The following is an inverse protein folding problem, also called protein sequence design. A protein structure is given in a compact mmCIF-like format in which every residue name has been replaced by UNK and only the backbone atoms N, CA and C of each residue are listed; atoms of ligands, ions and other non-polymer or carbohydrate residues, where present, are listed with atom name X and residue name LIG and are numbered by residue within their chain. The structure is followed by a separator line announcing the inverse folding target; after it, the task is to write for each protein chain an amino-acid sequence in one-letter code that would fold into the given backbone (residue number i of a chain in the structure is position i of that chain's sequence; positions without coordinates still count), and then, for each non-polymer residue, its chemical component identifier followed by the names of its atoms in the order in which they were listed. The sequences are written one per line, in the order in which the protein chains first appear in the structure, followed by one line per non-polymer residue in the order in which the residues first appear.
data_IF_493852173095
#
_entry.id   IF_493852173095
#
_cell.length_a   1.000
_cell.length_b   1.000
_cell.length_c   1.000
_cell.angle_alpha   90.00
_cell.angle_beta   90.00
_cell.angle_gamma   90.00
#
_symmetry.space_group_name_H-M   'P 1'
#
loop_
_entity.id
_entity.type
_entity.pdbx_description
1 polymer ?
#
# COMPACT_ATOMS: atom_id res chain seq x y z
N UNK A 1 36.18 -14.25 6.02
CA UNK A 1 35.04 -15.44 5.32
C UNK A 1 33.77 -15.13 6.03
N UNK A 2 32.76 -14.53 5.41
CA UNK A 2 31.52 -14.79 6.16
C UNK A 2 30.60 -14.43 5.35
N UNK A 3 30.00 -15.19 4.14
CA UNK A 3 29.34 -14.93 3.38
C UNK A 3 27.62 -14.94 3.66
N UNK A 4 27.17 -14.21 3.91
CA UNK A 4 26.14 -14.07 4.37
C UNK A 4 24.80 -15.01 3.50
N UNK A 5 24.67 -16.14 3.59
CA UNK A 5 23.99 -17.01 2.70
C UNK A 5 22.70 -16.54 2.62
N UNK A 6 22.63 -16.19 1.33
CA UNK A 6 21.07 -15.90 0.65
C UNK A 6 20.03 -16.52 1.23
N UNK A 7 20.39 -17.98 1.19
CA UNK A 7 19.07 -18.51 1.98
C UNK A 7 18.83 -18.29 3.34
N UNK A 8 19.91 -17.40 4.36
CA UNK A 8 19.63 -17.41 5.69
C UNK A 8 19.06 -15.83 5.78
N UNK A 9 19.15 -15.03 4.88
CA UNK A 9 18.00 -14.08 4.82
C UNK A 9 16.69 -13.76 3.74
N UNK A 10 16.90 -15.47 2.65
CA UNK A 10 15.16 -15.70 2.78
C UNK A 10 14.35 -16.52 3.88
N UNK A 11 15.00 -17.15 4.98
CA UNK A 11 14.33 -18.17 5.91
C UNK A 11 14.16 -16.83 7.12
N UNK A 12 14.70 -16.04 7.32
CA UNK A 12 14.84 -15.15 8.12
C UNK A 12 13.24 -13.94 7.73
N UNK A 13 13.46 -13.84 6.46
CA UNK A 13 12.22 -12.92 5.62
C UNK A 13 10.58 -13.45 5.66
N UNK A 14 10.76 -15.07 5.77
CA UNK A 14 9.35 -15.61 5.83
C UNK A 14 9.36 -15.80 7.53
N UNK A 15 9.92 -15.86 8.38
CA UNK A 15 9.49 -15.77 9.71
C UNK A 15 9.08 -14.54 9.86
N UNK A 16 9.51 -13.29 9.18
CA UNK A 16 8.76 -12.32 9.45
C UNK A 16 7.71 -12.00 9.09
N UNK A 17 7.34 -12.41 7.68
CA UNK A 17 5.87 -12.36 7.20
C UNK A 17 5.04 -13.20 7.86
N UNK A 18 5.75 -14.40 8.57
CA UNK A 18 4.53 -14.85 9.70
C UNK A 18 4.37 -14.52 10.49
N UNK A 19 4.67 -13.54 11.22
CA UNK A 19 4.42 -12.73 12.66
C UNK A 19 2.98 -11.94 12.20
N UNK A 20 2.20 -11.72 10.99
CA UNK A 20 0.91 -10.94 10.50
C UNK A 20 1.36 -9.62 10.64
N UNK A 21 2.39 -9.12 9.64
CA UNK A 21 2.38 -7.44 9.27
C UNK A 21 1.53 -7.19 9.20
N UNK A 22 0.82 -6.09 9.55
CA UNK A 22 -0.18 -5.29 9.44
C UNK A 22 -0.17 -4.94 7.71
N UNK A 23 0.45 -3.96 7.22
CA UNK A 23 0.49 -3.66 5.88
C UNK A 23 0.32 -4.93 4.79
N UNK A 24 1.33 -6.20 5.42
CA UNK A 24 1.30 -7.49 4.65
C UNK A 24 -0.03 -8.07 4.46
N UNK A 25 -0.76 -8.09 5.46
CA UNK A 25 -2.12 -8.88 5.98
C UNK A 25 -3.02 -7.76 4.71
N UNK A 26 -2.32 -5.94 4.52
CA UNK A 26 -3.79 -5.25 4.10
C UNK A 26 -3.81 -5.76 2.64
N UNK A 27 -2.19 -5.58 2.13
CA UNK A 27 -1.70 -5.80 0.78
C UNK A 27 -2.75 -7.49 0.33
N UNK A 28 -2.97 -8.42 1.10
CA UNK A 28 -2.94 -9.62 0.77
C UNK A 28 -4.61 -9.49 0.52
N UNK A 29 -5.22 -8.72 1.49
CA UNK A 29 -6.87 -8.71 1.54
C UNK A 29 -7.11 -7.76 0.80
N UNK A 30 -6.13 -7.07 -0.16
CA UNK A 30 -6.60 -6.79 -1.39
C UNK A 30 -5.78 -7.72 -2.78
N UNK A 31 -5.44 -8.35 -2.19
CA UNK A 31 -4.88 -9.27 -3.61
C UNK A 31 -5.63 -10.75 -3.56
N UNK A 32 -6.28 -11.23 -2.33
CA UNK A 32 -6.66 -12.43 -2.67
C UNK A 32 -8.37 -12.57 -2.08
N UNK A 33 -8.42 -11.61 -1.31
CA UNK A 33 -9.95 -11.59 -0.82
C UNK A 33 -11.06 -10.79 -2.04
N UNK A 34 -11.32 -12.13 -3.00
CA UNK A 34 -12.38 -11.71 -3.92
C UNK A 34 -13.19 -11.98 -4.16
N UNK A 35 -13.93 -13.07 -2.52
CA UNK A 35 -15.30 -13.00 -2.86
C UNK A 35 -16.16 -11.76 -2.50
N UNK A 36 -17.51 -11.37 -2.91
CA UNK A 36 -18.44 -10.18 -2.91
C UNK A 36 -17.71 -9.28 -4.25
N UNK A 37 -16.59 -9.49 -5.13
CA UNK A 37 -15.98 -8.42 -5.47
C UNK A 37 -17.25 -8.53 -7.06
N UNK A 38 -18.08 -8.86 -7.18
CA UNK A 38 -19.30 -9.43 -8.36
C UNK A 38 -20.28 -8.03 -8.09
N UNK A 39 -20.43 -7.98 -7.13
CA UNK A 39 -20.92 -7.07 -6.58
C UNK A 39 -20.83 -5.64 -7.26
N UNK A 40 -19.92 -5.32 -7.16
CA UNK A 40 -19.12 -3.96 -8.39
C UNK A 40 -19.11 -3.77 -9.62
N UNK A 41 -18.92 -5.32 -10.24
CA UNK A 41 -18.88 -5.63 -11.69
C UNK A 41 -19.67 -4.61 -12.90
N UNK A 42 -21.25 -3.96 -12.19
CA UNK A 42 -21.70 -3.72 -13.59
C UNK A 42 -21.49 -1.75 -13.23
N UNK A 43 -20.95 -1.25 -11.50
CA UNK A 43 -20.91 -0.42 -11.95
C UNK A 43 -19.31 -0.07 -12.40
N UNK A 44 -18.33 -0.99 -12.18
CA UNK A 44 -17.23 -0.62 -12.89
C UNK A 44 -16.89 -0.93 -14.12
N UNK A 45 -18.03 -1.62 -14.76
CA UNK A 45 -17.91 -1.87 -16.24
C UNK A 45 -18.98 -0.17 -16.75
N UNK A 46 -19.46 0.52 -15.86
CA UNK A 46 -20.24 1.66 -16.21
C UNK A 46 -18.76 2.69 -15.97
N UNK A 47 -18.25 2.47 -15.41
CA UNK A 47 -17.06 4.04 -14.60
C UNK A 47 -15.85 3.31 -15.75
N UNK A 48 -15.38 2.36 -16.07
CA UNK A 48 -14.52 1.49 -16.88
C UNK A 48 -14.83 2.09 -18.66
N UNK A 49 -15.66 1.98 -18.76
CA UNK A 49 -16.38 2.14 -20.31
C UNK A 49 -16.13 3.64 -20.81
N UNK A 50 -16.75 4.58 -19.78
CA UNK A 50 -16.17 6.04 -19.72
C UNK A 50 -14.95 6.66 -19.78
N UNK A 51 -13.65 5.78 -19.44
CA UNK A 51 -12.33 6.21 -19.53
C UNK A 51 -11.96 6.22 -20.59
N UNK A 52 -10.55 6.57 -20.83
CA UNK A 52 -10.15 6.33 -21.95
C UNK A 52 -8.63 5.66 -21.83
N UNK A 53 -7.91 5.49 -20.43
CA UNK A 53 -6.95 4.84 -20.00
C UNK A 53 -7.60 3.76 -18.96
N UNK A 54 -7.68 3.50 -17.75
CA UNK A 54 -8.15 3.55 -16.74
C UNK A 54 -9.43 2.15 -17.49
N UNK A 55 -8.79 1.29 -17.55
CA UNK A 55 -9.98 0.10 -17.83
C UNK A 55 -9.96 -1.35 -17.24
N UNK A 56 -8.96 -0.94 -16.06
CA UNK A 56 -9.18 -2.11 -14.93
C UNK A 56 -9.78 -2.24 -14.30
N UNK A 57 -11.17 -2.67 -14.40
CA UNK A 57 -12.28 -3.22 -13.86
C UNK A 57 -11.92 -3.65 -12.39
N UNK A 58 -10.95 -4.58 -12.06
CA UNK A 58 -10.50 -5.63 -10.77
C UNK A 58 -9.90 -4.18 -9.81
N UNK A 59 -9.32 -3.63 -10.31
CA UNK A 59 -8.57 -2.34 -9.17
C UNK A 59 -9.87 -1.35 -9.47
N UNK A 60 -10.91 -0.96 -9.84
CA UNK A 60 -11.90 -0.42 -10.07
C UNK A 60 -12.95 -1.14 -8.47
N UNK A 61 -13.34 -2.52 -8.67
CA UNK A 61 -13.78 -3.08 -7.70
C UNK A 61 -13.50 -3.20 -6.48
N UNK A 62 -11.64 -3.30 -6.90
CA UNK A 62 -10.99 -3.62 -5.03
C UNK A 62 -11.46 -1.50 -4.42
N UNK A 63 -11.23 -0.96 -4.69
CA UNK A 63 -11.41 0.38 -4.41
C UNK A 63 -12.71 0.69 -3.70
N UNK A 64 -14.01 0.17 -5.30
CA UNK A 64 -15.32 0.37 -4.31
C UNK A 64 -15.71 -0.25 -3.36
N UNK A 65 -14.93 -1.65 -2.84
CA UNK A 65 -15.14 -2.22 -1.75
C UNK A 65 -14.39 -1.73 -0.66
N UNK A 66 -13.24 -1.26 -1.15
CA UNK A 66 -12.83 -0.32 0.11
C UNK A 66 -13.36 1.34 0.74
N UNK A 67 -13.88 1.36 -0.13
CA UNK A 67 -14.65 2.96 -0.13
C UNK A 67 -15.89 2.31 0.80
N UNK A 68 -16.48 1.57 0.27
CA UNK A 68 -17.54 0.70 0.64
C UNK A 68 -17.86 0.20 2.37
N UNK A 69 -16.34 -0.35 2.70
CA UNK A 69 -16.61 -1.15 3.09
C UNK A 69 -16.27 0.21 4.88
N UNK A 70 -17.57 -0.54 5.87
CA UNK A 70 -17.05 0.68 6.78
C UNK A 70 -15.86 0.62 7.36
N UNK A 71 -14.97 1.57 8.04
CA UNK A 71 -14.11 1.06 8.72
C UNK A 71 -14.44 0.67 10.02
N UNK A 72 -14.01 -0.60 10.52
CA UNK A 72 -15.04 -1.01 11.73
C UNK A 72 -14.05 -0.69 12.60
N UNK A 73 -12.36 -0.42 12.57
CA UNK A 73 -11.41 0.19 13.35
C UNK A 73 -11.41 1.67 13.26
N UNK A 74 -11.96 2.51 12.77
CA UNK A 74 -11.72 3.70 12.83
C UNK A 74 -12.46 4.74 13.45
N UNK A 75 -13.43 4.20 14.17
CA UNK A 75 -13.99 4.97 14.88
C UNK A 75 -13.55 4.72 16.68
N UNK A 76 -11.88 4.48 16.81
CA UNK A 76 -10.95 4.92 17.54
C UNK A 76 -9.84 5.79 17.00
N UNK A 77 -9.49 7.55 17.12
CA UNK A 77 -8.37 8.01 16.79
C UNK A 77 -7.04 7.07 17.35
N UNK A 78 -7.25 5.73 17.26
CA UNK A 78 -6.03 5.14 17.96
C UNK A 78 -5.33 4.22 16.72
N UNK A 79 -5.89 4.05 15.39
CA UNK A 79 -4.62 3.49 14.79
C UNK A 79 -3.69 3.97 14.12
N UNK A 80 -2.62 2.99 14.39
CA UNK A 80 -1.02 4.01 14.92
C UNK A 80 -0.66 4.46 12.82
N UNK A 81 -1.63 4.39 11.85
CA UNK A 81 -1.81 4.29 10.54
C UNK A 81 -2.37 4.92 10.19
N UNK A 82 -2.89 5.13 8.60
CA UNK A 82 -3.95 5.20 8.00
C UNK A 82 -3.51 4.44 6.50
N UNK A 83 -4.66 3.46 6.73
CA UNK A 83 -4.56 2.37 5.33
C UNK A 83 -4.90 3.00 4.07
N UNK A 84 -4.99 4.03 4.44
CA UNK A 84 -5.44 5.19 3.48
C UNK A 84 -4.48 5.31 2.00
N UNK A 85 -3.57 5.40 2.64
CA UNK A 85 -1.55 5.57 2.34
C UNK A 85 -1.22 4.29 1.44
N UNK A 86 -1.84 3.01 2.51
CA UNK A 86 -1.47 1.85 1.95
C UNK A 86 -2.28 1.50 0.93
N UNK A 87 -3.62 1.97 0.73
CA UNK A 87 -4.23 1.93 -0.44
C UNK A 87 -3.63 2.74 -1.81
N UNK A 88 -3.14 4.03 -1.70
CA UNK A 88 -2.97 4.53 -2.90
C UNK A 88 -1.65 4.31 -3.18
N UNK A 89 -0.37 3.72 -2.39
CA UNK A 89 0.71 3.20 -2.95
C UNK A 89 0.17 1.80 -3.52
N UNK A 90 -0.70 0.69 -2.87
CA UNK A 90 -1.03 -0.61 -3.62
C UNK A 90 -1.54 -0.17 -4.81
N UNK A 91 -2.36 0.25 -5.16
CA UNK A 91 -3.14 0.99 -6.20
C UNK A 91 -2.00 1.32 -7.71
N UNK A 92 -1.26 2.44 -7.24
CA UNK A 92 0.21 2.62 -8.26
C UNK A 92 0.68 2.01 -8.24
N UNK A 93 1.55 0.82 -7.16
CA UNK A 93 2.10 -0.28 -7.80
C UNK A 93 1.81 -0.98 -8.66
N UNK A 94 0.35 -1.24 -8.46
CA UNK A 94 -0.42 -2.18 -9.54
C UNK A 94 -0.55 -1.76 -11.20
N UNK A 95 -0.62 -0.15 -10.79
CA UNK A 95 -0.38 0.49 -12.27
C UNK A 95 1.14 0.37 -13.11
N UNK A 96 1.69 0.82 -11.97
CA UNK A 96 2.90 0.93 -12.46
C UNK A 96 4.09 -0.44 -13.24
N UNK A 97 3.75 -1.86 -12.78
CA UNK A 97 3.84 -2.85 -13.05
C UNK A 97 4.04 -2.89 -14.40
N UNK A 98 2.37 -2.73 -15.29
CA UNK A 98 2.42 -2.83 -16.82
C UNK A 98 2.94 -1.68 -17.15
N UNK A 99 4.07 -1.04 -17.20
CA UNK A 99 4.20 0.06 -17.72
C UNK A 99 6.17 0.49 -17.25
N UNK A 100 6.74 0.18 -18.69
CA UNK A 100 8.04 0.03 -19.26
C UNK A 100 8.42 1.84 -19.18
N UNK A 101 9.77 2.21 -18.84
CA UNK A 101 9.96 3.68 -18.93
C UNK A 101 9.64 4.38 -20.49
N UNK A 102 9.03 3.49 -21.50
CA UNK A 102 8.80 4.10 -22.61
C UNK A 102 7.18 4.27 -22.82
N UNK A 103 6.52 3.42 -21.97
CA UNK A 103 5.10 4.14 -21.91
C UNK A 103 4.66 4.45 -20.66
N UNK A 104 5.60 5.65 -20.12
CA UNK A 104 5.40 6.48 -19.06
C UNK A 104 3.96 7.22 -18.67
N UNK A 105 3.81 7.81 -19.99
CA UNK A 105 2.43 9.25 -20.29
C UNK A 105 1.38 8.02 -20.54
N UNK A 106 1.35 6.78 -20.78
CA UNK A 106 0.32 6.20 -20.19
C UNK A 106 -0.12 5.68 -18.86
N UNK A 107 1.26 5.49 -18.18
CA UNK A 107 1.34 5.23 -16.59
C UNK A 107 0.69 6.63 -16.36
N UNK A 108 1.14 7.58 -16.42
CA UNK A 108 0.20 9.11 -15.71
C UNK A 108 -1.14 8.81 -16.19
N UNK A 109 -1.86 9.02 -17.31
CA UNK A 109 -2.86 9.19 -18.03
C UNK A 109 -3.75 8.07 -17.31
N UNK A 110 -3.46 6.71 -16.92
CA UNK A 110 -4.53 5.66 -16.23
C UNK A 110 -4.62 6.13 -15.06
N UNK A 111 -3.21 6.44 -14.12
CA UNK A 111 -3.34 6.94 -12.84
C UNK A 111 -4.06 8.32 -12.94
N UNK A 112 -4.12 9.34 -13.41
CA UNK A 112 -4.81 10.63 -13.55
C UNK A 112 -6.40 10.49 -13.69
N UNK A 113 -6.92 9.36 -14.69
CA UNK A 113 -8.18 8.45 -14.54
C UNK A 113 -8.63 7.79 -13.48
N UNK A 114 -7.94 6.72 -12.83
CA UNK A 114 -8.47 6.12 -11.31
C UNK A 114 -8.42 7.34 -10.22
N UNK A 115 -7.65 8.53 -10.08
CA UNK A 115 -7.67 9.16 -9.00
C UNK A 115 -9.05 10.17 -9.39
N UNK A 116 -9.20 10.47 -10.37
CA UNK A 116 -10.54 11.20 -10.87
C UNK A 116 -11.50 10.68 -10.87
N UNK A 117 -11.98 9.03 -11.10
CA UNK A 117 -12.66 7.96 -10.36
C UNK A 117 -12.84 8.00 -9.04
N UNK A 118 -11.64 7.78 -8.49
CA UNK A 118 -11.85 8.00 -7.00
C UNK A 118 -12.00 9.02 -6.00
N UNK A 119 -11.92 10.04 -6.76
CA UNK A 119 -12.01 11.31 -6.04
C UNK A 119 -13.99 11.88 -6.27
N UNK A 120 -14.17 11.34 -7.77
CA UNK A 120 -15.76 11.13 -7.90
C UNK A 120 -16.95 10.48 -6.93
N UNK A 121 -15.99 9.22 -6.84
CA UNK A 121 -16.84 8.12 -5.40
C UNK A 121 -16.92 8.93 -4.44
N UNK A 122 -15.30 9.70 -3.77
CA UNK A 122 -15.90 9.77 -2.69
C UNK A 122 -16.46 11.53 -2.02
N UNK A 123 -16.44 12.05 -2.94
CA UNK A 123 -17.47 13.24 -3.33
C UNK A 123 -18.84 13.49 -3.40
N UNK A 124 -19.26 11.96 -3.88
CA UNK A 124 -20.32 11.46 -4.05
C UNK A 124 -21.50 11.13 -2.78
N UNK A 125 -21.68 12.60 -2.27
CA UNK A 125 -22.77 12.74 -1.02
C UNK A 125 -23.79 11.70 -0.49
N UNK A 126 -24.03 10.82 -1.69
CA UNK A 126 -25.53 10.13 -1.87
C UNK A 126 -24.67 8.60 -1.28
N UNK A 127 -23.46 8.30 -1.15
CA UNK A 127 -22.55 7.08 -0.95
C UNK A 127 -22.65 7.33 0.61
N UNK A 128 -23.32 7.30 1.53
CA UNK A 128 -23.21 7.35 2.95
C UNK A 128 -22.25 6.12 3.82
N UNK A 129 -22.12 5.09 3.14
CA UNK A 129 -21.52 4.21 3.15
C UNK A 129 -19.60 4.04 3.27
N UNK A 130 -19.83 4.92 1.84
CA UNK A 130 -18.26 5.39 1.45
C UNK A 130 -17.54 5.67 2.53
N UNK A 131 -16.02 5.73 2.46
CA UNK A 131 -14.60 6.82 3.87
C UNK A 131 -14.77 7.89 2.62
N UNK A 132 -15.69 8.82 3.05
CA UNK A 132 -15.01 10.04 1.97
C UNK A 132 -13.72 10.87 2.63
N UNK A 133 -13.37 10.31 3.48
CA UNK A 133 -11.69 10.99 3.89
C UNK A 133 -10.78 10.08 3.65
N UNK A 134 -10.59 9.25 2.79
CA UNK A 134 -9.25 8.81 1.70
C UNK A 134 -9.57 9.24 0.22
N UNK A 135 -8.53 9.76 0.41
CA UNK A 135 -8.52 10.74 -1.08
C UNK A 135 -7.41 10.42 -1.64
N UNK A 136 -7.48 10.06 -3.04
CA UNK A 136 -6.16 9.65 -4.35
C UNK A 136 -4.90 10.84 -3.63
N UNK A 137 -4.02 10.04 -3.53
CA UNK A 137 -3.20 11.16 -3.79
C UNK A 137 -1.75 11.19 -4.92
N UNK A 138 -2.47 12.45 -5.82
CA UNK A 138 -1.98 12.70 -7.02
C UNK A 138 -0.27 13.01 -6.91
N UNK A 139 0.27 12.96 -5.87
CA UNK A 139 1.70 13.54 -6.02
C UNK A 139 2.65 12.35 -6.00
N UNK A 140 1.94 11.26 -5.70
CA UNK A 140 3.13 10.01 -5.91
C UNK A 140 3.10 9.62 -7.14
N UNK A 141 3.39 10.81 -8.20
CA UNK A 141 3.48 10.92 -10.09
C UNK A 141 5.31 11.36 -9.51
N UNK A 142 5.28 12.39 -8.89
CA UNK A 142 6.41 13.46 -8.60
C UNK A 142 7.14 13.20 -7.82
N UNK A 143 7.21 11.78 -7.01
CA UNK A 143 7.80 10.94 -6.41
C UNK A 143 9.04 10.38 -7.01
N UNK A 144 10.40 10.49 -7.75
CA UNK A 144 10.77 9.55 -7.81
C UNK A 144 11.24 8.70 -7.55
N UNK A 145 10.90 8.36 -5.75
CA UNK A 145 11.34 7.29 -5.11
C UNK A 145 10.51 7.08 -4.01
N UNK A 146 9.15 6.89 -4.75
CA UNK A 146 7.81 6.37 -4.42
C UNK A 146 7.81 5.25 -3.89
N UNK A 147 8.52 4.12 -4.42
CA UNK A 147 8.87 2.97 -4.18
C UNK A 147 9.68 2.73 -2.13
N UNK A 148 10.57 3.32 -2.08
CA UNK A 148 11.24 3.57 -1.01
C UNK A 148 10.27 4.12 -0.03
N UNK A 149 9.19 5.34 -0.40
CA UNK A 149 8.23 5.85 0.30
C UNK A 149 7.16 4.98 1.08
N UNK A 150 6.70 4.13 -0.05
CA UNK A 150 5.80 3.10 0.41
C UNK A 150 6.50 1.81 1.28
N UNK A 151 7.93 1.68 1.13
CA UNK A 151 8.55 0.93 1.78
C UNK A 151 8.76 1.13 3.22
N UNK A 152 8.96 2.61 3.39
CA UNK A 152 8.88 3.29 4.72
C UNK A 152 8.03 3.44 5.28
N UNK A 153 6.81 3.74 4.44
CA UNK A 153 5.46 3.93 5.15
C UNK A 153 4.92 2.31 5.98
N UNK A 154 5.14 1.28 5.31
CA UNK A 154 4.72 0.43 5.30
C UNK A 154 5.84 -0.60 6.82
N UNK A 155 7.02 -0.10 6.61
CA UNK A 155 7.60 -0.25 7.86
C UNK A 155 7.06 0.40 9.13
N UNK A 156 6.91 1.65 8.97
CA UNK A 156 6.07 2.37 10.24
C UNK A 156 4.67 1.58 10.70
N UNK A 157 4.35 1.46 9.84
CA UNK A 157 2.58 0.86 9.68
C UNK A 157 3.17 -0.86 10.36
N UNK A 158 3.93 -1.41 10.09
CA UNK A 158 4.65 -3.04 11.13
C UNK A 158 4.94 -3.03 12.08
N UNK A 159 5.66 -1.31 13.07
CA UNK A 159 7.14 -1.02 13.82
C UNK A 159 6.13 -1.98 15.05
N UNK A 160 5.01 -1.45 15.21
CA UNK A 160 4.18 -1.98 16.83
C UNK A 160 4.48 -3.72 16.88
N UNK A 161 4.00 -4.27 15.74
CA UNK A 161 3.69 -5.24 15.62
C UNK A 161 5.28 -6.36 15.62
N UNK A 162 6.28 -5.39 14.83
CA UNK A 162 7.88 -5.80 15.00
C UNK A 162 8.59 -5.72 16.79
N UNK A 163 7.84 -4.56 17.05
CA UNK A 163 8.23 -4.04 18.72
C UNK A 163 7.89 -4.86 19.74
N UNK A 164 6.92 -5.20 19.71
CA UNK A 164 5.68 -6.26 20.37
C UNK A 164 6.69 -7.61 20.34
N UNK A 165 6.73 -7.84 18.90
CA UNK A 165 7.02 -9.22 18.93
C UNK A 165 7.96 -9.39 19.67
N UNK A 166 9.32 -8.60 19.37
CA UNK A 166 10.50 -8.63 19.66
C UNK A 166 10.70 -8.57 21.12
N UNK A 167 9.99 -7.74 22.30
CA UNK A 167 9.72 -8.06 23.35
C UNK A 167 9.04 -9.32 24.12
N UNK A 168 8.65 -10.26 23.31
CA UNK A 168 7.75 -11.24 24.18
C UNK A 168 8.11 -12.82 23.48
N UNK A 169 9.43 -12.80 22.26
CA UNK A 169 9.81 -13.57 21.56
C UNK A 169 11.11 -14.63 21.56
N UNK A 170 11.13 -15.51 21.18
CA UNK A 170 12.60 -16.58 21.94
C UNK A 170 13.64 -15.81 20.85
N UNK A 171 15.01 -15.77 21.34
CA UNK A 171 16.20 -15.23 20.66
C UNK A 171 16.31 -14.96 18.95
N UNK A 172 16.07 -16.82 19.12
CA UNK A 172 16.00 -16.37 17.17
C UNK A 172 15.30 -15.62 16.56
N UNK A 173 13.87 -15.12 17.38
CA UNK A 173 13.06 -14.19 16.79
C UNK A 173 13.87 -12.77 16.69
N UNK A 174 13.98 -12.74 17.39
CA UNK A 174 14.53 -11.11 17.63
C UNK A 174 15.72 -11.00 17.07
N UNK A 175 16.20 -11.87 16.12
CA UNK A 175 17.45 -12.10 15.73
C UNK A 175 16.78 -11.70 13.93
N UNK A 176 16.12 -12.11 13.94
CA UNK A 176 15.21 -12.40 12.67
C UNK A 176 14.79 -10.61 12.46
N UNK A 177 13.81 -10.39 13.69
CA UNK A 177 13.56 -8.98 13.52
C UNK A 177 14.87 -7.50 13.66
N UNK A 178 15.65 -8.18 14.56
CA UNK A 178 17.33 -6.99 14.46
C UNK A 178 17.49 -7.26 12.92
N UNK A 179 17.67 -8.35 12.16
CA UNK A 179 17.82 -8.60 10.60
C UNK A 179 16.79 -7.76 9.82
N UNK A 180 15.81 -7.77 9.87
CA UNK A 180 14.54 -7.23 9.22
C UNK A 180 14.60 -5.42 9.62
N UNK A 181 14.78 -5.11 10.84
CA UNK A 181 15.12 -3.37 11.20
C UNK A 181 16.94 -3.22 10.47
N UNK A 182 17.55 -3.61 10.82
CA UNK A 182 18.75 -2.92 10.28
C UNK A 182 18.85 -3.08 9.28
N UNK A 183 17.88 -4.08 7.69
CA UNK A 183 17.96 -3.92 6.38
C UNK A 183 17.30 -2.61 6.07
N UNK A 184 16.29 -1.97 7.00
CA UNK A 184 16.05 -0.77 6.69
C UNK A 184 16.49 0.37 6.78
N UNK A 185 17.72 0.42 7.35
CA UNK A 185 18.49 1.49 7.41
C UNK A 185 19.21 2.33 6.41
N UNK A 186 19.22 1.87 5.00
CA UNK A 186 19.66 2.43 3.93
C UNK A 186 18.24 3.32 3.49
N UNK A 187 16.91 3.03 3.94
CA UNK A 187 15.47 3.87 3.78
C UNK A 187 15.98 5.32 4.82
N UNK A 188 16.66 4.90 6.22
CA UNK A 188 16.52 6.30 6.54
C UNK A 188 17.96 6.84 6.54
N UNK A 189 18.93 6.40 5.88
CA UNK A 189 19.82 7.40 5.20
C UNK A 189 19.60 7.97 4.09
N UNK A 190 18.84 7.14 3.51
CA UNK A 190 18.21 8.28 1.80
C UNK A 190 16.78 9.17 2.22
N UNK A 191 16.12 9.30 3.38
CA UNK A 191 15.40 10.26 3.18
C UNK A 191 16.18 11.62 4.24
N UNK A 192 16.78 11.08 5.34
CA UNK A 192 17.74 11.76 6.02
C UNK A 192 18.13 13.14 5.00
N UNK A 193 19.36 12.17 4.04
CA UNK A 193 20.07 13.18 3.01
C UNK A 193 19.01 14.27 2.32
N UNK A 194 17.62 13.48 1.91
CA UNK A 194 16.97 14.47 1.11
C UNK A 194 16.13 15.61 2.19
N UNK A 195 15.48 14.70 3.20
CA UNK A 195 14.80 15.65 3.79
C UNK A 195 15.63 17.17 4.63
N UNK A 196 17.17 16.89 4.82
CA UNK A 196 18.39 18.14 4.88
C UNK A 196 18.13 18.93 4.01
N UNK A 197 18.09 18.59 2.57
CA UNK A 197 17.63 19.56 1.68
C UNK A 197 16.79 20.18 1.17
N UNK A 198 15.52 20.28 2.42
CA UNK A 198 14.62 20.95 2.15
C UNK A 198 14.43 21.97 3.16
N UNK A 199 15.43 21.94 4.40
CA UNK A 199 15.77 22.92 5.34
C UNK A 199 16.65 24.30 5.15
#
# INVERSE_FOLDING_TARGET
MGGSNFWDGLDGQLNILSMGLPSENFYETLNYKINGLDKYESDCDLICSKKKFFKRKRLCKILLRYLETPRIWSQTDDTAYDDCILLNYWMYSELSQKYTKNNFNNLVSEFGELNLVWNDLIGDISKKSYNHTCKPDFDILNQDDWEKRKELYDYCVNYETLSGTANNYNEQTCKNIYKYIKGKADLYKHFNERCAQLL
#
